data_IF_043904989293
#
_entry.id   IF_043904989293
#
_cell.length_a   1.000
_cell.length_b   1.000
_cell.length_c   1.000
_cell.angle_alpha   90.00
_cell.angle_beta   90.00
_cell.angle_gamma   90.00
#
_symmetry.space_group_name_H-M   'P 1'
#
loop_
_entity.id
_entity.type
_entity.pdbx_description
1 polymer ?
#
# COMPACT_ATOMS: atom_id res chain seq x y z
N UNK A 1 -7.26 -6.09 26.95
CA UNK A 1 -6.51 -6.03 28.12
C UNK A 1 -6.30 -4.60 27.76
N UNK A 2 -5.28 -3.84 26.68
CA UNK A 2 -4.45 -2.70 26.40
C UNK A 2 -5.34 -1.46 26.94
N UNK A 3 -6.87 -1.18 26.41
CA UNK A 3 -7.89 -0.21 26.54
C UNK A 3 -7.60 -0.57 28.36
N UNK A 4 -8.07 -1.24 29.09
CA UNK A 4 -7.96 -0.98 30.67
C UNK A 4 -6.65 -0.32 31.29
N UNK A 5 -5.61 -0.95 30.62
CA UNK A 5 -4.23 -0.82 31.58
C UNK A 5 -3.99 1.27 30.96
N UNK A 6 -4.41 1.70 29.95
CA UNK A 6 -4.09 2.80 29.12
C UNK A 6 -5.24 4.03 30.08
N UNK A 7 -6.30 3.54 30.79
CA UNK A 7 -7.16 4.38 31.29
C UNK A 7 -6.38 4.35 32.90
N UNK A 8 -6.39 3.55 32.98
CA UNK A 8 -5.41 3.24 34.93
C UNK A 8 -4.26 3.79 35.14
N UNK A 9 -3.27 3.85 34.39
CA UNK A 9 -1.86 4.55 34.40
C UNK A 9 -1.47 5.96 34.03
N UNK A 10 -3.08 6.93 33.75
CA UNK A 10 -2.43 8.31 33.60
C UNK A 10 -1.16 9.16 32.78
N UNK A 11 -0.56 7.67 32.28
CA UNK A 11 0.36 7.89 31.33
C UNK A 11 0.82 7.33 30.55
N UNK A 12 -0.18 7.14 29.17
CA UNK A 12 -0.09 7.11 27.81
C UNK A 12 0.64 8.24 27.47
N UNK A 13 1.68 7.66 26.88
CA UNK A 13 2.58 8.99 25.80
C UNK A 13 2.20 8.80 24.61
N UNK A 14 1.11 8.30 24.24
CA UNK A 14 -0.24 8.51 23.11
C UNK A 14 -0.95 8.99 23.64
N UNK A 15 -1.38 10.74 23.27
CA UNK A 15 -2.71 11.02 23.51
C UNK A 15 -3.62 10.65 22.44
N UNK A 16 -4.72 10.04 22.48
CA UNK A 16 -5.69 9.75 21.48
C UNK A 16 -6.97 9.96 21.49
N UNK A 17 -7.84 10.02 20.91
CA UNK A 17 -9.46 9.81 20.90
C UNK A 17 -9.95 9.37 22.76
N UNK A 18 -9.38 8.45 22.62
CA UNK A 18 -10.08 7.55 24.06
C UNK A 18 -9.71 8.45 25.31
N UNK A 19 -8.65 9.38 25.52
CA UNK A 19 -8.38 10.56 26.26
C UNK A 19 -9.33 11.66 27.08
N UNK A 20 -10.15 11.67 25.65
CA UNK A 20 -11.52 12.65 26.20
C UNK A 20 -12.50 11.80 27.29
N UNK A 21 -12.47 10.33 26.99
CA UNK A 21 -12.89 9.83 28.45
C UNK A 21 -12.47 10.34 29.48
N UNK A 22 -11.07 11.01 29.76
CA UNK A 22 -10.32 10.93 31.10
C UNK A 22 -10.91 12.55 30.47
N UNK A 23 -10.51 13.15 29.65
CA UNK A 23 -11.15 15.06 30.09
C UNK A 23 -12.66 14.76 30.17
N UNK A 24 -13.44 14.24 30.35
CA UNK A 24 -15.12 14.11 30.31
C UNK A 24 -15.13 14.05 31.92
N UNK A 25 -14.19 13.13 32.60
CA UNK A 25 -13.98 12.69 34.00
C UNK A 25 -13.63 13.99 34.99
N UNK A 26 -12.57 14.56 34.22
CA UNK A 26 -11.96 16.05 34.53
C UNK A 26 -13.14 17.26 34.62
N UNK A 27 -13.61 17.24 33.41
CA UNK A 27 -14.97 18.11 33.55
C UNK A 27 -15.97 18.17 34.89
N UNK A 28 -16.70 16.74 34.72
CA UNK A 28 -17.37 16.24 35.59
C UNK A 28 -16.78 16.99 37.45
N UNK A 29 -15.31 16.49 37.71
CA UNK A 29 -14.83 17.29 38.81
C UNK A 29 -14.73 18.57 38.57
N UNK A 30 -15.59 19.52 37.45
CA UNK A 30 -15.27 20.62 37.81
C UNK A 30 -13.45 21.50 37.71
N UNK A 31 -12.56 20.99 37.67
CA UNK A 31 -11.30 21.23 36.95
C UNK A 31 -11.61 22.45 36.17
N UNK A 32 -12.20 22.70 35.40
CA UNK A 32 -12.90 23.57 34.02
C UNK A 32 -13.79 25.07 34.17
N UNK A 33 -14.22 24.69 35.37
CA UNK A 33 -15.45 25.44 35.38
C UNK A 33 -15.75 26.51 35.12
N UNK A 34 -14.04 27.21 35.74
CA UNK A 34 -14.01 29.00 35.58
C UNK A 34 -13.77 29.14 34.08
N UNK A 35 -13.23 28.16 33.39
CA UNK A 35 -13.35 27.98 31.92
C UNK A 35 -14.24 28.04 31.06
N UNK A 36 -15.88 27.51 31.53
CA UNK A 36 -16.88 27.55 30.85
C UNK A 36 -17.28 25.97 30.20
N UNK A 37 -16.20 25.22 30.33
CA UNK A 37 -16.50 24.09 29.72
C UNK A 37 -17.33 22.97 30.53
N UNK A 38 -17.96 22.11 29.28
CA UNK A 38 -18.83 21.44 30.34
C UNK A 38 -18.82 20.24 29.20
N UNK A 39 -20.04 19.40 30.05
CA UNK A 39 -19.84 18.33 29.15
C UNK A 39 -20.22 18.16 27.60
N UNK A 40 -21.02 18.67 27.26
CA UNK A 40 -21.53 19.69 26.03
C UNK A 40 -20.61 19.62 25.13
N UNK A 41 -19.46 20.28 25.62
CA UNK A 41 -17.80 21.16 25.13
C UNK A 41 -17.33 19.92 24.50
N UNK A 42 -17.11 18.98 25.62
CA UNK A 42 -16.17 18.11 25.01
C UNK A 42 -17.10 17.35 23.88
N UNK A 43 -18.23 16.95 23.93
CA UNK A 43 -19.43 16.10 23.01
C UNK A 43 -19.20 16.87 21.81
N UNK A 44 -20.02 18.20 21.47
CA UNK A 44 -19.71 19.13 20.34
C UNK A 44 -18.19 18.86 19.77
N UNK A 45 -16.80 18.91 20.86
CA UNK A 45 -15.66 18.72 19.89
C UNK A 45 -15.53 16.96 19.46
N UNK A 46 -15.95 15.94 19.43
CA UNK A 46 -16.00 14.76 19.70
C UNK A 46 -16.60 14.68 17.85
N UNK A 47 -17.74 15.31 18.06
CA UNK A 47 -18.95 15.17 16.81
C UNK A 47 -18.30 15.86 15.87
N UNK A 48 -17.67 17.12 15.95
CA UNK A 48 -16.71 18.44 14.75
C UNK A 48 -16.00 17.30 14.84
N UNK A 49 -14.76 17.00 15.89
CA UNK A 49 -13.96 16.01 14.70
C UNK A 49 -14.05 14.93 13.87
N UNK A 50 -15.03 14.46 13.89
CA UNK A 50 -15.66 13.21 13.62
C UNK A 50 -16.29 13.33 12.28
N UNK A 51 -16.98 14.19 12.56
CA UNK A 51 -17.55 15.23 11.08
C UNK A 51 -17.24 15.48 9.92
N UNK A 52 -15.83 16.54 10.54
CA UNK A 52 -14.64 17.01 10.02
C UNK A 52 -13.80 16.47 9.27
N UNK A 53 -13.37 15.17 9.96
CA UNK A 53 -12.49 14.06 9.33
C UNK A 53 -13.45 13.24 8.60
N UNK A 54 -14.36 12.68 8.76
CA UNK A 54 -15.02 11.62 7.71
C UNK A 54 -15.09 12.12 6.45
N UNK A 55 -16.37 13.52 6.58
CA UNK A 55 -17.12 14.07 5.24
C UNK A 55 -16.26 13.96 4.21
N UNK A 56 -14.95 14.83 4.45
CA UNK A 56 -14.20 15.26 3.74
C UNK A 56 -12.78 13.95 3.37
N UNK A 57 -12.55 12.97 3.69
CA UNK A 57 -12.09 12.20 3.68
C UNK A 57 -12.69 11.29 2.46
N UNK A 58 -13.88 10.89 2.90
CA UNK A 58 -14.54 9.95 2.17
C UNK A 58 -15.32 10.51 0.86
N UNK A 59 -15.21 12.01 0.39
CA UNK A 59 -15.87 12.48 -0.62
C UNK A 59 -14.43 12.66 -1.47
N UNK A 60 -13.29 13.03 -0.65
CA UNK A 60 -11.62 12.73 -1.50
C UNK A 60 -11.77 11.47 -2.21
N UNK A 61 -11.61 10.40 -1.24
CA UNK A 61 -11.69 8.62 -2.14
C UNK A 61 -12.62 8.49 -2.72
N UNK A 62 -13.82 9.12 -2.47
CA UNK A 62 -14.88 9.01 -3.69
C UNK A 62 -14.95 9.43 -5.02
N UNK A 63 -14.19 11.05 -4.99
CA UNK A 63 -14.14 11.43 -6.09
C UNK A 63 -12.29 11.29 -6.49
N UNK A 64 -11.20 10.61 -5.72
CA UNK A 64 -10.46 9.82 -6.43
C UNK A 64 -10.88 8.49 -7.01
N UNK A 65 -11.78 7.87 -6.44
CA UNK A 65 -11.51 6.43 -6.74
C UNK A 65 -12.90 6.86 -8.43
N UNK A 66 -13.31 7.70 -8.57
CA UNK A 66 -14.53 7.59 -9.55
C UNK A 66 -13.69 8.37 -10.85
N UNK A 67 -12.39 8.95 -10.24
CA UNK A 67 -11.71 9.79 -11.45
C UNK A 67 -11.09 8.62 -12.23
N UNK A 68 -10.62 7.75 -11.09
CA UNK A 68 -9.93 6.43 -11.65
C UNK A 68 -10.10 5.59 -12.82
N UNK A 69 -11.85 5.31 -12.21
CA UNK A 69 -12.53 4.80 -12.65
C UNK A 69 -13.20 4.81 -14.28
N UNK A 70 -12.78 6.35 -14.64
CA UNK A 70 -13.57 7.24 -15.37
C UNK A 70 -11.74 7.69 -16.60
N UNK A 71 -10.97 6.89 -15.63
CA UNK A 71 -9.65 7.08 -17.06
C UNK A 71 -8.57 5.60 -16.56
N UNK A 72 -9.35 5.13 -17.37
CA UNK A 72 -8.41 3.45 -17.71
C UNK A 72 -6.72 3.86 -17.76
N UNK A 73 -6.26 4.68 -18.75
CA UNK A 73 -5.31 4.84 -19.14
C UNK A 73 -4.02 5.09 -17.56
N UNK A 74 -4.79 5.93 -17.00
CA UNK A 74 -4.35 6.12 -15.44
C UNK A 74 -4.34 5.18 -14.28
N UNK A 75 -5.39 4.28 -14.28
CA UNK A 75 -5.32 3.22 -13.98
C UNK A 75 -4.63 2.48 -13.89
N UNK A 76 -4.34 1.91 -15.36
CA UNK A 76 -3.28 1.19 -15.98
C UNK A 76 -1.97 1.35 -15.82
N UNK A 77 -1.45 2.70 -15.13
CA UNK A 77 0.01 2.89 -15.12
C UNK A 77 -0.21 2.81 -13.95
N UNK A 78 -0.89 3.22 -12.95
CA UNK A 78 -0.77 2.95 -11.36
C UNK A 78 -0.76 1.19 -11.47
N UNK A 79 -1.52 0.69 -11.37
CA UNK A 79 -1.59 -0.40 -11.15
C UNK A 79 -0.02 -1.46 -12.20
N UNK A 80 0.32 -1.30 -13.22
CA UNK A 80 1.68 -1.21 -13.36
C UNK A 80 2.72 -1.16 -12.18
N UNK A 81 2.74 -0.08 -11.70
CA UNK A 81 3.55 0.32 -10.94
C UNK A 81 3.16 -0.08 -9.54
N UNK A 82 1.96 -0.53 -9.20
CA UNK A 82 1.85 -1.36 -7.97
C UNK A 82 2.56 -2.30 -8.20
N UNK A 83 2.08 -3.06 -9.27
CA UNK A 83 3.00 -4.88 -9.67
C UNK A 83 4.33 -4.73 -9.23
N UNK A 84 4.93 -4.03 -9.88
CA UNK A 84 6.37 -3.77 -9.69
C UNK A 84 6.90 -3.60 -8.11
N UNK A 85 6.62 -2.85 -7.38
CA UNK A 85 6.55 -2.48 -6.12
C UNK A 85 6.12 -3.75 -4.76
N UNK A 86 4.49 -4.16 -5.12
CA UNK A 86 4.16 -5.53 -4.70
C UNK A 86 3.58 -6.54 -5.60
N UNK A 87 4.26 -7.24 -6.55
CA UNK A 87 3.98 -8.20 -7.31
C UNK A 87 3.10 -8.92 -6.99
N UNK A 88 1.75 -9.27 -7.60
CA UNK A 88 0.84 -9.81 -7.21
C UNK A 88 1.65 -11.93 -6.78
N UNK A 89 2.22 -12.03 -7.60
CA UNK A 89 2.95 -13.33 -7.82
C UNK A 89 4.51 -12.90 -7.61
N UNK A 90 5.05 -13.17 -5.82
CA UNK A 90 6.70 -12.92 -5.61
C UNK A 90 6.85 -14.07 -5.76
N UNK A 91 6.19 -14.96 -6.19
CA UNK A 91 7.48 -16.05 -6.54
C UNK A 91 6.34 -17.60 -7.34
N UNK A 92 6.00 -17.11 -8.73
CA UNK A 92 5.80 -17.94 -9.53
C UNK A 92 6.95 -19.38 -9.65
N UNK A 93 6.40 -20.35 -9.65
CA UNK A 93 6.95 -21.38 -9.33
C UNK A 93 6.44 -22.09 -10.92
N UNK A 94 7.43 -22.91 -11.36
CA UNK A 94 7.14 -23.72 -12.94
C UNK A 94 7.93 -25.29 -12.50
N UNK A 95 7.05 -26.33 -12.93
CA UNK A 95 8.04 -27.72 -12.81
C UNK A 95 9.10 -27.97 -14.22
N UNK A 96 10.13 -28.21 -14.57
CA UNK A 96 10.58 -28.47 -15.68
C UNK A 96 9.89 -29.70 -16.19
N UNK A 97 9.24 -29.87 -17.04
CA UNK A 97 9.15 -31.16 -17.82
C UNK A 97 9.74 -31.89 -18.99
N UNK A 98 11.12 -31.06 -18.86
CA UNK A 98 11.78 -32.16 -19.68
C UNK A 98 13.27 -31.68 -19.70
N UNK A 99 14.67 -32.18 -19.11
CA UNK A 99 15.93 -31.93 -19.59
C UNK A 99 16.02 -30.67 -20.58
N UNK A 100 16.89 -29.71 -19.43
CA UNK A 100 17.23 -28.28 -20.32
C UNK A 100 18.45 -27.86 -19.96
N UNK A 101 19.07 -27.71 -21.03
CA UNK A 101 20.18 -26.81 -21.05
C UNK A 101 20.12 -25.63 -22.23
N UNK A 102 20.94 -24.31 -21.12
CA UNK A 102 20.95 -23.50 -21.82
C UNK A 102 22.30 -22.70 -21.51
N UNK A 103 23.13 -21.96 -22.05
CA UNK A 103 24.21 -21.16 -21.39
C UNK A 103 24.64 -21.64 -20.38
N UNK A 104 24.74 -22.57 -19.96
CA UNK A 104 25.15 -23.38 -19.10
C UNK A 104 24.97 -23.91 -17.80
N UNK A 105 23.94 -23.36 -17.73
CA UNK A 105 22.91 -24.33 -16.77
C UNK A 105 21.74 -25.02 -17.71
N UNK A 106 21.90 -26.12 -16.22
CA UNK A 106 21.08 -27.55 -16.82
C UNK A 106 20.13 -27.60 -15.66
N UNK A 107 18.89 -27.49 -16.24
CA UNK A 107 17.43 -28.03 -15.47
C UNK A 107 17.34 -29.63 -15.42
N UNK A 108 17.07 -30.11 -14.55
CA UNK A 108 16.87 -31.90 -14.88
C UNK A 108 14.77 -31.58 -15.01
N UNK A 109 14.56 -32.61 -15.32
CA UNK A 109 13.26 -32.61 -15.40
C UNK A 109 12.72 -33.12 -14.07
N UNK A 110 11.97 -32.26 -14.18
CA UNK A 110 11.03 -32.14 -12.18
C UNK A 110 11.83 -31.46 -11.57
N UNK A 111 12.86 -30.82 -11.64
CA UNK A 111 12.84 -29.60 -11.05
C UNK A 111 11.98 -28.55 -11.22
N UNK A 112 11.83 -28.22 -9.46
CA UNK A 112 11.16 -26.54 -9.69
C UNK A 112 12.03 -25.67 -9.87
N UNK A 113 11.29 -24.88 -10.96
CA UNK A 113 11.98 -23.20 -11.13
C UNK A 113 11.41 -22.33 -10.77
N UNK A 114 11.90 -20.97 -9.42
CA UNK A 114 11.53 -20.37 -9.00
C UNK A 114 11.58 -18.90 -9.99
N UNK A 115 10.51 -18.53 -10.46
CA UNK A 115 11.24 -17.21 -11.05
C UNK A 115 11.29 -15.95 -10.20
N UNK A 116 12.33 -15.16 -9.79
CA UNK A 116 12.27 -14.24 -8.87
C UNK A 116 11.62 -13.07 -9.44
N UNK A 117 10.52 -12.50 -9.36
CA UNK A 117 9.94 -11.65 -10.28
C UNK A 117 9.96 -10.19 -9.38
N UNK A 118 10.26 -10.44 -7.92
CA UNK A 118 10.62 -8.90 -7.46
C UNK A 118 12.36 -8.74 -7.63
N UNK A 119 13.10 -9.36 -8.03
CA UNK A 119 14.10 -9.06 -8.25
C UNK A 119 14.84 -8.65 -9.46
N UNK A 120 14.16 -9.52 -10.31
CA UNK A 120 13.88 -8.85 -12.54
C UNK A 120 13.17 -7.55 -12.34
N UNK A 121 12.35 -7.38 -11.67
CA UNK A 121 11.35 -5.85 -12.09
C UNK A 121 12.29 -4.87 -10.80
N UNK A 122 13.42 -4.84 -10.56
CA UNK A 122 14.84 -4.41 -9.52
C UNK A 122 15.66 -4.21 -10.21
N UNK A 123 16.31 -4.79 -11.55
CA UNK A 123 17.95 -5.31 -11.69
C UNK A 123 17.78 -3.86 -12.37
N UNK A 124 19.23 -3.38 -12.11
CA UNK A 124 19.61 -2.05 -12.23
C UNK A 124 20.20 -2.26 -13.58
N UNK A 125 20.18 -3.09 -14.42
CA UNK A 125 20.36 -3.39 -15.81
C UNK A 125 19.42 -2.71 -16.83
N UNK A 126 18.20 -2.43 -15.71
CA UNK A 126 16.91 -2.63 -16.70
C UNK A 126 16.06 -1.49 -16.50
N UNK A 127 16.59 -1.33 -14.69
CA UNK A 127 15.94 -0.38 -14.09
C UNK A 127 16.70 0.77 -13.13
N UNK A 128 17.73 1.02 -14.22
CA UNK A 128 18.93 2.28 -13.67
C UNK A 128 18.28 3.40 -12.90
N UNK A 129 17.49 3.77 -12.78
CA UNK A 129 17.05 4.85 -11.99
C UNK A 129 16.52 4.73 -10.62
N UNK A 130 17.61 4.16 -9.54
CA UNK A 130 16.48 3.99 -8.53
C UNK A 130 16.02 2.78 -8.56
N UNK A 131 16.03 1.89 -8.56
CA UNK A 131 15.01 0.76 -9.02
C UNK A 131 14.15 0.62 -7.85
N UNK A 132 14.56 0.73 -6.51
CA UNK A 132 12.91 0.59 -5.04
C UNK A 132 12.69 1.68 -5.18
N UNK A 133 12.65 2.74 -5.96
CA UNK A 133 11.65 3.91 -5.53
C UNK A 133 10.70 3.82 -6.77
N UNK A 134 9.28 4.22 -6.38
CA UNK A 134 7.81 4.54 -6.84
C UNK A 134 8.25 5.29 -7.74
N UNK A 135 8.30 5.61 -9.30
CA UNK A 135 8.64 5.88 -10.36
C UNK A 135 7.73 6.24 -11.82
N UNK A 136 6.33 6.33 -11.72
CA UNK A 136 5.67 5.80 -12.67
C UNK A 136 6.12 6.65 -14.12
N UNK A 137 6.75 7.36 -13.87
CA UNK A 137 7.51 7.85 -15.32
C UNK A 137 8.26 7.14 -16.74
N UNK A 138 8.94 6.07 -15.95
CA UNK A 138 9.36 4.93 -16.61
C UNK A 138 8.57 4.36 -17.69
N UNK A 139 7.32 3.92 -17.39
CA UNK A 139 6.58 3.46 -18.27
C UNK A 139 5.76 4.49 -19.49
N UNK A 140 6.09 6.00 -19.39
CA UNK A 140 5.41 6.90 -20.50
C UNK A 140 6.07 6.16 -21.88
N UNK A 141 5.46 6.40 -22.55
CA UNK A 141 5.71 6.05 -24.28
C UNK A 141 7.09 6.52 -24.86
N UNK A 142 7.96 8.22 -24.08
CA UNK A 142 8.98 8.71 -24.37
C UNK A 142 9.96 7.46 -23.84
N UNK A 143 9.85 7.14 -22.97
CA UNK A 143 10.76 6.46 -21.96
C UNK A 143 10.94 4.41 -22.15
N UNK A 144 9.83 4.19 -23.08
CA UNK A 144 9.56 2.84 -23.32
C UNK A 144 11.16 2.61 -23.94
N UNK A 145 11.83 2.82 -24.91
CA UNK A 145 13.37 2.76 -25.46
C UNK A 145 14.35 1.96 -24.40
N UNK A 146 13.95 1.39 -23.45
CA UNK A 146 15.11 0.83 -22.24
C UNK A 146 14.43 -0.89 -21.98
N UNK A 147 13.38 -0.55 -22.32
CA UNK A 147 12.40 -2.09 -21.47
C UNK A 147 12.19 -2.79 -22.53
N UNK A 148 13.36 -3.68 -22.37
CA UNK A 148 13.70 -5.31 -22.39
C UNK A 148 12.46 -6.56 -22.29
N UNK A 149 12.23 -6.63 -23.50
CA UNK A 149 11.07 -7.67 -23.60
C UNK A 149 10.21 -8.14 -22.51
N UNK A 150 11.62 -8.89 -21.75
CA UNK A 150 11.55 -9.70 -20.51
C UNK A 150 12.04 -9.19 -19.36
N UNK A 151 11.79 -7.97 -18.81
CA UNK A 151 12.89 -7.30 -17.64
C UNK A 151 11.78 -6.55 -16.87
N UNK A 152 10.18 -6.60 -17.47
CA UNK A 152 8.98 -6.42 -16.65
C UNK A 152 8.33 -7.67 -16.34
N UNK A 153 8.78 -8.60 -15.44
CA UNK A 153 8.17 -10.20 -15.71
C UNK A 153 6.77 -10.41 -14.20
N UNK A 154 5.76 -8.79 -14.01
CA UNK A 154 4.92 -8.99 -13.22
C UNK A 154 3.41 -9.81 -13.97
N UNK A 155 3.25 -9.92 -14.86
CA UNK A 155 2.61 -11.04 -15.08
C UNK A 155 2.99 -12.00 -16.24
N UNK A 156 4.08 -12.84 -15.75
CA UNK A 156 4.88 -13.67 -16.26
C UNK A 156 5.00 -13.62 -18.02
N UNK A 157 5.92 -14.75 -18.68
CA UNK A 157 5.57 -14.57 -20.22
C UNK A 157 5.46 -15.47 -20.50
N UNK A 158 5.60 -15.95 -21.86
CA UNK A 158 5.30 -17.45 -22.33
C UNK A 158 3.63 -18.27 -22.11
N UNK A 159 3.31 -19.41 -22.30
CA UNK A 159 2.33 -20.24 -22.59
C UNK A 159 1.60 -19.73 -21.06
N UNK A 160 2.59 -19.83 -20.30
CA UNK A 160 1.76 -19.42 -18.65
C UNK A 160 1.49 -18.03 -18.28
N UNK A 161 1.63 -17.06 -18.97
CA UNK A 161 1.81 -15.84 -18.61
C UNK A 161 -0.16 -15.57 -17.96
N UNK A 162 -0.09 -14.53 -16.90
CA UNK A 162 -1.11 -13.71 -17.01
C UNK A 162 -2.40 -13.55 -18.19
N UNK A 163 -3.43 -14.13 -18.09
CA UNK A 163 -4.54 -13.98 -18.98
C UNK A 163 -5.28 -12.85 -18.72
N UNK A 164 -5.08 -11.69 -17.96
CA UNK A 164 -5.82 -10.44 -17.55
C UNK A 164 -5.24 -9.93 -17.90
#
# INVERSE_FOLDING_TARGET
ECLKTGIESGTSSTKDFLDLCDLWKRVEAGEFKELGFTETTVLAQCVFFFLGGYETTASMLSSFLWNIANHPEVQDKMNKELEQLLPSFYRPERICGKDWNHNGVSIKKGTVVMIPTWAANRNPKYFPDEPEKFKPERFLPENKGNNEPYAFTSFGFGPRSCIG
#
